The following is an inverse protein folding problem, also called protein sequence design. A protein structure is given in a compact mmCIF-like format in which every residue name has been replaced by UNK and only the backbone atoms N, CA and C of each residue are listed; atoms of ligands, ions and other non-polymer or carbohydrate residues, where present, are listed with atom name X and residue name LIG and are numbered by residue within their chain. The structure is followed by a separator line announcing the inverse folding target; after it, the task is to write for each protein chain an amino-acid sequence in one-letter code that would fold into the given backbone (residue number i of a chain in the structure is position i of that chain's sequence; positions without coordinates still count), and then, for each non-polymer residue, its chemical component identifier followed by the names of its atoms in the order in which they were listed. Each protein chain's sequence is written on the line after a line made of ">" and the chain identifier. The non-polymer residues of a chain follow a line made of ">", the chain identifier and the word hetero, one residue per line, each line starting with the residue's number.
data_IF_934682102978
#
_entry.id   IF_934682102978
#
_cell.length_a   1.000
_cell.length_b   1.000
_cell.length_c   1.000
_cell.angle_alpha   90.00
_cell.angle_beta   90.00
_cell.angle_gamma   90.00
#
_symmetry.space_group_name_H-M   'P 1'
#
loop_
_entity.id
_entity.type
_entity.pdbx_description
1 polymer ?
#
# COMPACT_ATOMS: atom_id res chain seq x y z
N UNK A 1 56.03 23.51 73.99
CA UNK A 1 55.51 23.82 72.23
C UNK A 1 55.13 22.82 71.81
N UNK A 2 53.57 22.93 71.73
CA UNK A 2 52.72 21.65 71.21
C UNK A 2 51.63 22.34 69.74
N UNK A 3 52.36 21.79 69.04
CA UNK A 3 51.61 22.07 67.46
C UNK A 3 50.52 21.29 67.18
N UNK A 4 49.19 21.96 67.04
CA UNK A 4 47.94 21.71 67.64
C UNK A 4 47.73 21.55 65.71
N UNK A 5 47.90 20.03 65.38
CA UNK A 5 47.12 20.35 63.64
C UNK A 5 45.81 20.47 63.37
N UNK A 6 45.64 21.38 63.08
CA UNK A 6 44.18 21.91 62.19
C UNK A 6 44.11 20.46 60.95
N UNK A 7 43.02 19.95 61.57
CA UNK A 7 42.04 18.85 60.27
C UNK A 7 40.89 19.67 59.68
N UNK A 8 40.49 20.42 58.46
CA UNK A 8 39.65 20.93 57.70
C UNK A 8 38.81 19.86 57.14
N UNK A 9 37.48 19.50 57.47
CA UNK A 9 37.06 18.77 56.73
C UNK A 9 36.34 18.85 55.21
N UNK A 10 36.94 18.34 54.34
CA UNK A 10 36.63 18.30 52.57
C UNK A 10 34.60 18.23 52.71
N UNK A 11 34.13 19.21 52.23
CA UNK A 11 32.94 18.87 51.95
C UNK A 11 32.83 18.38 50.53
N UNK A 12 32.41 17.08 50.44
CA UNK A 12 32.10 16.83 49.07
C UNK A 12 30.57 17.06 48.64
N UNK A 13 30.43 17.89 47.86
CA UNK A 13 29.07 18.33 47.24
C UNK A 13 28.99 17.32 46.03
N UNK A 14 27.69 16.56 46.36
CA UNK A 14 27.37 15.13 45.39
C UNK A 14 26.08 16.49 44.66
N UNK A 15 26.82 16.20 43.35
CA UNK A 15 26.16 17.09 42.35
C UNK A 15 25.26 15.88 41.57
N UNK A 16 23.57 15.67 42.33
CA UNK A 16 23.00 14.55 41.61
C UNK A 16 22.32 15.57 40.37
N UNK A 17 22.50 14.64 39.38
CA UNK A 17 22.37 15.58 38.17
C UNK A 17 20.98 14.37 37.96
N UNK A 18 19.73 15.36 37.73
CA UNK A 18 18.27 14.84 37.50
C UNK A 18 18.74 13.83 36.02
N UNK A 19 18.57 12.30 35.94
CA UNK A 19 18.52 11.92 34.87
C UNK A 19 17.10 12.15 34.47
N UNK A 20 17.12 12.98 33.14
CA UNK A 20 16.11 13.19 32.69
C UNK A 20 15.78 11.60 31.90
N UNK A 21 14.34 11.02 32.68
CA UNK A 21 13.98 9.97 31.66
C UNK A 21 13.45 10.47 30.18
N UNK A 22 14.48 10.73 28.68
CA UNK A 22 13.47 10.78 27.57
C UNK A 22 12.39 9.65 27.38
N UNK A 23 11.50 10.56 27.84
CA UNK A 23 9.90 9.71 27.54
C UNK A 23 10.56 9.58 25.92
N UNK A 24 10.33 8.27 25.74
CA UNK A 24 10.56 7.35 24.45
C UNK A 24 9.32 7.79 23.71
N UNK A 25 9.62 8.85 22.68
CA UNK A 25 8.09 9.46 21.29
C UNK A 25 7.77 8.08 21.35
N UNK A 26 6.32 7.77 21.95
CA UNK A 26 5.54 6.48 21.47
C UNK A 26 5.46 7.03 19.73
N UNK A 27 6.15 6.17 19.05
CA UNK A 27 6.38 5.73 17.67
C UNK A 27 4.76 5.46 17.49
N UNK A 28 4.25 6.16 16.81
CA UNK A 28 2.44 5.96 16.49
C UNK A 28 2.66 5.14 15.09
N UNK A 29 2.34 4.02 14.14
CA UNK A 29 2.52 3.25 12.91
C UNK A 29 1.88 4.08 12.17
N UNK A 30 2.05 4.66 10.97
CA UNK A 30 1.56 4.82 9.42
C UNK A 30 0.13 5.04 9.48
N UNK A 31 -0.03 3.34 9.70
CA UNK A 31 -1.15 2.41 9.61
C UNK A 31 -2.09 3.26 10.08
N UNK A 32 -1.92 3.65 11.48
CA UNK A 32 -2.67 3.76 12.76
C UNK A 32 -2.90 5.43 13.15
N UNK A 33 -2.37 6.25 12.41
CA UNK A 33 -2.00 7.73 12.67
C UNK A 33 -2.29 8.28 11.28
N UNK A 34 -4.16 9.20 11.37
CA UNK A 34 -4.60 9.48 10.31
C UNK A 34 -3.55 10.67 9.75
N UNK A 35 -3.97 11.30 8.47
CA UNK A 35 -3.34 12.01 7.41
C UNK A 35 -3.37 13.49 8.46
N UNK A 36 -2.48 14.34 8.65
CA UNK A 36 -2.51 15.37 9.49
C UNK A 36 -2.60 16.56 8.15
N UNK A 37 -3.49 17.42 8.76
CA UNK A 37 -4.32 18.82 7.94
C UNK A 37 -2.90 19.42 8.03
N UNK A 38 -2.92 20.13 6.69
CA UNK A 38 -1.45 20.66 6.21
C UNK A 38 -2.15 21.65 5.30
N UNK A 39 -2.08 23.23 5.56
CA UNK A 39 -1.66 24.68 5.08
C UNK A 39 -1.30 24.48 3.47
N UNK A 40 -0.05 23.59 3.56
CA UNK A 40 1.11 23.34 2.52
C UNK A 40 0.51 22.00 1.67
N UNK A 41 -0.55 21.41 1.67
CA UNK A 41 -1.07 19.70 1.37
C UNK A 41 -0.72 19.88 -0.18
N UNK A 42 -1.34 20.97 -0.97
CA UNK A 42 -1.07 21.07 -2.20
C UNK A 42 0.29 21.84 -2.87
N UNK A 43 1.39 21.59 -1.96
CA UNK A 43 2.63 21.72 -2.36
C UNK A 43 3.56 20.83 -1.96
N UNK A 44 2.91 19.40 -1.50
CA UNK A 44 3.44 18.32 -1.30
C UNK A 44 3.54 17.00 -2.47
N UNK A 45 4.23 16.74 -2.57
CA UNK A 45 4.33 15.56 -3.80
C UNK A 45 2.64 14.79 -3.58
N UNK A 46 2.72 14.83 -4.67
CA UNK A 46 0.98 14.18 -5.37
C UNK A 46 1.39 13.00 -6.61
N UNK A 47 1.51 12.03 -5.97
CA UNK A 47 1.65 10.51 -6.87
C UNK A 47 0.45 10.42 -7.77
N UNK A 48 -1.03 10.23 -7.84
CA UNK A 48 -1.66 9.90 -8.73
C UNK A 48 -2.84 10.74 -8.95
N UNK A 49 -3.99 10.84 -9.87
CA UNK A 49 -4.68 11.67 -9.71
C UNK A 49 -6.07 11.36 -10.25
N UNK A 50 -7.18 11.38 -10.30
CA UNK A 50 -8.36 10.86 -10.85
C UNK A 50 -9.26 11.74 -11.06
N UNK A 51 -10.50 11.80 -12.02
CA UNK A 51 -11.41 11.94 -12.06
C UNK A 51 -12.98 11.58 -11.21
N UNK A 52 -13.55 11.93 -10.41
CA UNK A 52 -14.73 11.66 -9.88
C UNK A 52 -16.08 12.35 -10.14
N UNK A 53 -16.37 11.79 -11.73
CA UNK A 53 -17.47 12.83 -12.70
C UNK A 53 -16.69 14.13 -12.67
N UNK A 54 -17.19 15.03 -12.23
CA UNK A 54 -16.69 16.40 -12.67
C UNK A 54 -15.32 17.10 -11.52
N UNK A 55 -15.36 16.21 -10.39
CA UNK A 55 -14.60 16.57 -9.24
C UNK A 55 -13.04 15.86 -9.78
N UNK A 56 -11.76 16.74 -9.10
CA UNK A 56 -10.70 16.16 -9.32
C UNK A 56 -10.02 15.80 -8.23
N UNK A 57 -9.98 14.46 -7.85
CA UNK A 57 -9.03 14.01 -6.71
C UNK A 57 -7.73 13.97 -7.03
N UNK A 58 -6.58 14.00 -6.14
CA UNK A 58 -5.15 13.90 -6.12
C UNK A 58 -5.01 13.06 -4.91
N UNK A 59 -3.97 12.12 -4.55
CA UNK A 59 -3.50 11.53 -3.51
C UNK A 59 -1.57 11.53 -3.73
N UNK A 60 -0.98 11.36 -2.54
CA UNK A 60 0.68 11.50 -2.41
C UNK A 60 0.95 11.36 -0.85
N UNK A 61 1.95 11.95 -0.49
CA UNK A 61 2.74 11.21 0.45
C UNK A 61 1.65 11.91 1.67
N UNK A 62 2.50 10.90 2.88
CA UNK A 62 1.64 11.40 4.56
C UNK A 62 -0.09 11.01 4.03
N UNK A 63 -0.07 10.40 3.53
CA UNK A 63 -1.72 10.14 3.13
C UNK A 63 -2.50 10.78 2.81
N UNK A 64 -2.11 11.97 1.96
CA UNK A 64 -2.40 13.40 1.73
C UNK A 64 -3.57 13.27 0.52
N UNK A 65 -5.33 13.32 0.77
CA UNK A 65 -5.79 13.31 -0.22
C UNK A 65 -6.25 14.78 -0.55
N UNK A 66 -6.66 15.50 -1.81
CA UNK A 66 -7.01 16.51 -2.16
C UNK A 66 -7.88 16.11 -3.27
N UNK A 67 -9.29 17.30 -3.39
CA UNK A 67 -10.24 17.76 -4.38
C UNK A 67 -10.38 18.56 -4.47
N UNK A 68 -10.66 19.02 -5.90
CA UNK A 68 -11.00 20.09 -6.49
C UNK A 68 -12.69 20.25 -7.02
N UNK A 69 -13.65 20.91 -6.87
CA UNK A 69 -14.54 21.09 -7.96
C UNK A 69 -14.75 22.12 -8.93
N UNK A 70 -14.01 23.12 -8.98
CA UNK A 70 -13.58 24.05 -9.58
C UNK A 70 -12.43 23.99 -10.56
N UNK A 71 -12.37 22.82 -11.17
CA UNK A 71 -11.20 22.59 -12.00
C UNK A 71 -9.84 22.79 -11.83
N UNK A 72 -9.84 22.48 -10.31
CA UNK A 72 -8.28 22.35 -10.00
C UNK A 72 -7.77 24.25 -9.10
N UNK A 73 -9.03 25.14 -8.99
CA UNK A 73 -8.59 26.26 -8.95
C UNK A 73 -7.99 26.84 -7.49
N UNK A 74 -9.54 26.21 -6.73
CA UNK A 74 -9.02 25.68 -4.95
C UNK A 74 -9.17 24.27 -5.03
N UNK A 75 -8.39 23.93 -3.53
CA UNK A 75 -8.47 22.44 -3.42
C UNK A 75 -8.85 22.24 -1.95
N UNK A 76 -9.66 21.59 -1.29
CA UNK A 76 -9.96 20.93 -0.08
C UNK A 76 -9.02 19.48 0.36
N UNK A 77 -8.64 19.82 1.53
CA UNK A 77 -7.89 18.11 2.04
C UNK A 77 -9.20 17.44 2.37
N UNK A 78 -9.08 15.77 2.27
CA UNK A 78 -9.82 15.28 2.49
C UNK A 78 -9.57 14.07 3.50
N UNK A 79 -10.67 13.78 4.49
CA UNK A 79 -10.37 12.95 5.56
C UNK A 79 -10.26 11.68 5.19
N UNK A 80 -8.27 11.50 5.93
CA UNK A 80 -8.01 9.92 5.67
C UNK A 80 -7.42 9.41 6.74
N UNK A 81 -7.80 7.92 7.35
CA UNK A 81 -7.27 7.69 8.25
C UNK A 81 -6.40 7.27 8.25
N UNK A 82 -5.20 7.31 7.77
CA UNK A 82 -3.81 6.85 7.42
C UNK A 82 -2.79 8.02 7.37
N UNK A 83 -1.64 7.68 7.57
CA UNK A 83 -0.36 9.10 6.66
C UNK A 83 0.85 8.06 6.03
N UNK A 84 0.30 6.72 5.57
CA UNK A 84 1.14 6.06 4.77
C UNK A 84 1.30 7.03 3.38
N UNK A 85 2.23 6.69 2.31
CA UNK A 85 1.83 7.10 1.00
C UNK A 85 1.59 6.71 0.19
N UNK A 86 0.55 7.67 -0.57
CA UNK A 86 -0.14 7.32 -1.79
C UNK A 86 -0.08 7.62 -3.20
N UNK A 87 0.15 6.30 -3.82
CA UNK A 87 0.50 6.45 -5.01
C UNK A 87 -0.42 6.43 -6.32
N UNK A 88 -1.56 5.96 -6.18
CA UNK A 88 -2.44 5.75 -7.27
C UNK A 88 -3.77 5.70 -6.64
N UNK A 89 -4.84 6.01 -7.94
CA UNK A 89 -6.11 6.56 -7.01
C UNK A 89 -6.88 6.09 -8.62
N UNK A 90 -8.28 5.71 -8.50
CA UNK A 90 -9.17 5.60 -9.24
C UNK A 90 -10.60 5.66 -9.03
N UNK A 91 -11.88 6.48 -9.75
CA UNK A 91 -13.15 6.09 -9.40
C UNK A 91 -13.30 5.73 -10.84
N UNK A 92 -14.18 4.44 -10.37
CA UNK A 92 -15.31 3.89 -11.60
C UNK A 92 -16.63 4.98 -11.77
N UNK A 93 -17.29 5.35 -10.58
CA UNK A 93 -18.22 5.84 -11.30
C UNK A 93 -17.97 7.26 -9.67
N UNK A 94 -18.69 8.22 -10.24
CA UNK A 94 -17.82 9.46 -9.58
C UNK A 94 -18.21 9.31 -8.24
N UNK A 95 -18.99 8.72 -7.67
CA UNK A 95 -18.85 8.76 -5.77
C UNK A 95 -17.93 7.54 -5.05
N UNK A 96 -17.33 6.50 -6.11
CA UNK A 96 -16.70 5.35 -5.46
C UNK A 96 -15.78 5.61 -5.89
N UNK A 97 -14.54 5.68 -5.09
CA UNK A 97 -13.27 5.55 -5.73
C UNK A 97 -12.37 4.67 -4.36
N UNK A 98 -11.14 3.93 -4.74
CA UNK A 98 -10.02 3.47 -4.36
C UNK A 98 -8.84 4.16 -5.04
N UNK A 99 -7.80 4.59 -3.09
CA UNK A 99 -6.76 4.27 -3.36
C UNK A 99 -5.57 3.35 -2.81
N UNK A 100 -4.43 3.31 -3.52
CA UNK A 100 -3.46 1.85 -2.99
C UNK A 100 -2.23 3.23 -2.74
N UNK A 101 -1.12 2.57 -1.92
CA UNK A 101 0.16 2.99 -1.81
C UNK A 101 1.16 2.14 -0.81
N UNK A 102 2.19 2.81 -0.38
CA UNK A 102 2.95 2.46 0.76
C UNK A 102 2.22 1.39 1.89
N UNK A 103 2.76 0.76 2.61
CA UNK A 103 2.10 -0.62 3.43
C UNK A 103 1.10 -0.91 3.53
N UNK A 104 0.83 -1.85 2.00
CA UNK A 104 0.11 -2.47 1.37
C UNK A 104 -1.52 -1.48 1.69
N UNK A 105 -1.52 -0.49 1.68
CA UNK A 105 -2.41 -0.03 1.86
C UNK A 105 -3.98 0.06 1.03
N UNK A 106 -5.18 0.08 1.15
CA UNK A 106 -6.56 0.45 0.13
C UNK A 106 -7.27 0.63 0.94
N UNK A 107 -7.57 1.80 0.52
CA UNK A 107 -8.42 3.17 1.19
C UNK A 107 -9.53 2.73 0.04
N UNK A 108 -11.48 3.39 0.49
CA UNK A 108 -12.00 3.04 -0.18
C UNK A 108 -12.90 4.69 0.45
N UNK A 109 -13.66 5.25 -0.77
CA UNK A 109 -14.92 6.66 -0.38
C UNK A 109 -15.73 6.12 -0.96
N UNK A 110 -16.83 6.41 -0.63
CA UNK A 110 -18.17 6.80 -1.30
C UNK A 110 -18.77 7.95 -1.21
N UNK A 111 -17.97 9.23 -1.05
CA UNK A 111 -18.47 10.35 -1.24
C UNK A 111 -17.77 11.37 -2.42
N UNK A 112 -17.13 10.83 -3.62
CA UNK A 112 -16.50 11.41 -4.12
C UNK A 112 -15.37 11.89 -3.56
N UNK A 113 -14.52 11.43 -2.38
CA UNK A 113 -12.96 11.54 -1.79
C UNK A 113 -13.18 12.53 -1.46
N UNK A 114 -14.15 13.25 -0.24
CA UNK A 114 -14.14 14.22 0.55
C UNK A 114 -13.49 13.22 1.88
N UNK A 115 -14.05 12.04 2.66
CA UNK A 115 -13.96 10.76 3.31
C UNK A 115 -13.45 9.43 2.82
N UNK A 116 -12.37 9.02 3.45
CA UNK A 116 -11.81 7.57 3.07
C UNK A 116 -12.14 6.76 4.27
N UNK A 117 -11.99 5.41 4.05
CA UNK A 117 -11.88 4.63 4.82
C UNK A 117 -10.76 3.50 4.51
N UNK A 118 -10.19 2.55 5.41
CA UNK A 118 -9.28 1.59 5.22
C UNK A 118 -10.17 0.54 4.97
N UNK A 119 -9.93 -0.12 3.80
CA UNK A 119 -10.59 -1.42 3.18
C UNK A 119 -9.46 -2.51 3.69
N UNK A 120 -8.24 -2.56 3.09
CA UNK A 120 -6.95 -3.54 3.53
C UNK A 120 -5.77 -2.52 3.96
N UNK A 121 -5.03 -3.15 4.50
CA UNK A 121 -3.32 -3.09 4.79
C UNK A 121 -2.40 -3.66 4.80
N UNK A 122 -1.26 -3.83 4.84
CA UNK A 122 -0.16 -4.84 4.64
C UNK A 122 -0.41 -5.99 5.51
N UNK A 123 -0.50 -5.67 6.40
CA UNK A 123 -0.62 -6.50 7.82
C UNK A 123 -1.32 -7.31 7.81
N UNK A 124 -2.82 -7.35 6.90
CA UNK A 124 -4.01 -7.92 6.58
C UNK A 124 -3.65 -8.65 5.45
N UNK A 125 -3.37 -7.94 4.35
CA UNK A 125 -2.75 -8.61 3.19
C UNK A 125 -2.00 -9.60 3.01
N UNK A 126 -0.51 -9.15 4.30
CA UNK A 126 0.24 -10.84 4.35
C UNK A 126 -0.65 -11.55 5.01
N UNK A 127 -1.78 -11.64 6.15
CA UNK A 127 -1.84 -12.81 6.66
C UNK A 127 -3.08 -13.24 5.94
N UNK A 128 -3.64 -12.60 4.62
CA UNK A 128 -4.78 -12.97 3.64
C UNK A 128 -4.00 -13.87 2.76
N UNK A 129 -2.97 -13.63 2.40
CA UNK A 129 -2.14 -14.33 1.71
C UNK A 129 -1.86 -15.29 2.19
N UNK A 130 -0.85 -15.71 2.86
CA UNK A 130 -0.37 -16.80 3.75
C UNK A 130 -1.76 -17.86 3.99
N UNK A 131 -2.90 -17.43 4.56
CA UNK A 131 -4.34 -18.26 4.32
C UNK A 131 -4.67 -18.94 3.60
N UNK A 132 -4.84 -17.75 2.61
CA UNK A 132 -5.00 -18.62 1.50
C UNK A 132 -4.17 -19.19 0.81
N UNK A 133 -2.77 -19.43 0.38
CA UNK A 133 -2.12 -20.24 -0.19
C UNK A 133 -1.79 -21.69 0.84
N UNK A 134 -2.39 -21.36 2.04
CA UNK A 134 -1.86 -22.64 2.60
C UNK A 134 -3.49 -23.31 2.74
N UNK A 135 -4.57 -22.62 2.79
CA UNK A 135 -5.81 -23.30 2.31
C UNK A 135 -5.55 -24.38 0.99
N UNK A 136 -5.44 -23.46 0.06
CA UNK A 136 -5.33 -24.20 -1.31
C UNK A 136 -4.24 -24.86 -1.57
N UNK A 137 -3.17 -25.10 -0.84
CA UNK A 137 -2.44 -25.94 -0.64
C UNK A 137 -3.18 -27.51 -0.23
N UNK A 138 -3.76 -26.88 0.80
CA UNK A 138 -4.49 -28.67 1.43
C UNK A 138 -5.12 -28.93 0.10
N UNK A 139 -6.00 -28.17 -0.24
CA UNK A 139 -7.02 -29.04 -0.93
C UNK A 139 -6.55 -28.92 -2.68
N UNK A 140 -4.72 -29.29 -2.46
CA UNK A 140 -4.72 -29.60 -3.79
C UNK A 140 -4.73 -29.10 -5.04
N UNK A 141 -5.36 -27.85 -4.99
CA UNK A 141 -5.67 -26.67 -6.30
C UNK A 141 -4.36 -26.31 -6.76
N UNK A 142 -3.13 -26.21 -6.26
CA UNK A 142 -1.92 -25.15 -6.75
C UNK A 142 -0.87 -26.18 -7.53
N UNK A 143 -1.70 -27.12 -8.21
CA UNK A 143 -0.95 -28.05 -9.27
C UNK A 143 -0.01 -29.19 -8.53
N UNK A 144 1.54 -29.41 -8.67
CA UNK A 144 1.89 -30.54 -8.14
C UNK A 144 2.59 -29.53 -6.72
N UNK A 145 2.50 -31.08 -5.59
CA UNK A 145 2.69 -30.54 -4.44
C UNK A 145 4.44 -29.54 -4.50
N UNK A 146 5.05 -30.28 -4.92
CA UNK A 146 6.08 -29.19 -4.76
C UNK A 146 5.91 -27.81 -5.10
N UNK A 147 5.31 -27.27 -6.14
CA UNK A 147 5.16 -25.96 -6.55
C UNK A 147 3.65 -25.25 -5.32
N UNK A 148 2.81 -26.31 -5.11
CA UNK A 148 2.09 -25.65 -3.97
C UNK A 148 2.94 -25.50 -2.61
N UNK A 149 3.96 -26.08 -2.26
CA UNK A 149 4.93 -26.19 -1.25
C UNK A 149 5.54 -24.63 -1.01
N UNK A 150 6.39 -24.41 -2.34
CA UNK A 150 7.10 -23.26 -2.42
C UNK A 150 6.10 -21.96 -2.43
N UNK A 151 4.88 -21.94 -3.03
CA UNK A 151 4.22 -21.02 -3.02
C UNK A 151 4.02 -20.62 -1.49
N UNK A 152 3.56 -21.55 -0.71
CA UNK A 152 3.06 -21.56 0.66
C UNK A 152 4.31 -20.82 1.08
N UNK A 153 5.48 -21.08 1.20
CA UNK A 153 6.59 -20.82 1.96
C UNK A 153 6.75 -19.42 1.66
N UNK A 154 6.77 -19.08 -0.09
CA UNK A 154 6.96 -17.60 -0.13
C UNK A 154 6.19 -16.86 0.38
N UNK A 155 4.73 -16.89 0.19
CA UNK A 155 3.37 -16.27 1.05
C UNK A 155 3.62 -16.04 2.29
N UNK A 156 4.17 -17.10 3.02
CA UNK A 156 4.23 -17.01 4.29
C UNK A 156 5.15 -15.98 4.65
N UNK A 157 6.73 -15.92 4.13
CA UNK A 157 7.51 -15.35 3.97
C UNK A 157 7.15 -13.78 4.06
N UNK A 158 5.81 -13.35 2.76
CA UNK A 158 6.04 -12.39 2.32
C UNK A 158 4.88 -11.63 3.35
N UNK A 159 4.44 -12.51 4.45
CA UNK A 159 3.16 -12.38 5.50
C UNK A 159 4.07 -11.84 6.58
N UNK A 160 5.41 -12.54 6.98
CA UNK A 160 5.96 -12.43 7.82
C UNK A 160 6.64 -10.74 7.89
N UNK A 161 6.86 -10.44 7.24
CA UNK A 161 7.58 -9.17 6.16
C UNK A 161 6.61 -8.01 7.01
N UNK A 162 5.30 -7.83 7.06
CA UNK A 162 4.64 -7.09 7.59
C UNK A 162 4.00 -6.22 6.26
N UNK A 163 3.91 -5.13 6.86
CA UNK A 163 3.30 -3.72 5.93
C UNK A 163 4.25 -3.35 4.85
N UNK A 164 5.40 -3.78 4.61
CA UNK A 164 6.29 -3.06 3.81
C UNK A 164 6.34 -3.22 2.61
N UNK A 165 5.29 -3.92 1.90
CA UNK A 165 5.03 -4.50 -0.05
C UNK A 165 3.87 -3.82 0.11
N UNK A 166 4.09 -2.64 -0.76
CA UNK A 166 3.36 -1.76 -1.37
C UNK A 166 2.70 -1.93 -2.40
N UNK A 167 1.28 -1.76 -2.43
CA UNK A 167 0.54 -1.92 -3.79
C UNK A 167 0.72 -0.56 -4.49
N UNK A 168 0.73 -0.50 -5.65
CA UNK A 168 1.63 0.40 -7.09
C UNK A 168 0.52 0.83 -7.81
N UNK A 169 -1.02 0.16 -7.93
CA UNK A 169 -1.56 0.12 -9.00
C UNK A 169 -2.87 0.00 -8.30
N UNK A 170 -4.25 0.24 -9.02
CA UNK A 170 -5.24 -0.01 -8.44
C UNK A 170 -6.08 0.51 -9.81
N UNK A 171 -7.16 -0.41 -10.48
CA UNK A 171 -8.06 -0.53 -11.33
C UNK A 171 -9.55 -1.35 -10.95
N UNK A 172 -10.77 -0.40 -11.22
CA UNK A 172 -11.94 -1.07 -11.03
C UNK A 172 -12.77 -1.31 -12.88
N UNK A 173 -13.29 -2.00 -12.75
CA UNK A 173 -14.41 -2.42 -13.80
C UNK A 173 -15.62 -1.65 -13.96
N UNK A 174 -15.65 -1.44 -12.37
CA UNK A 174 -17.35 -1.12 -11.73
C UNK A 174 -17.29 -1.18 -10.07
N UNK A 175 -17.94 -0.98 -9.23
CA UNK A 175 -18.23 -0.47 -7.95
C UNK A 175 -18.27 -1.81 -7.36
N UNK A 176 -17.84 -2.98 -7.71
CA UNK A 176 -17.57 -3.99 -7.17
C UNK A 176 -16.07 -4.98 -7.79
N UNK A 177 -16.11 -4.42 -8.92
CA UNK A 177 -14.88 -5.79 -9.84
C UNK A 177 -13.87 -4.82 -9.66
N UNK A 178 -12.34 -5.41 -9.19
CA UNK A 178 -11.29 -5.10 -9.53
C UNK A 178 -10.11 -5.31 -9.05
N UNK A 179 -8.87 -4.76 -9.17
CA UNK A 179 -7.96 -5.61 -9.23
C UNK A 179 -6.53 -4.33 -8.27
N UNK A 180 -6.02 -4.19 -7.50
CA UNK A 180 -4.78 -4.11 -7.34
C UNK A 180 -3.30 -4.79 -7.12
N UNK A 181 -2.49 -4.27 -7.73
CA UNK A 181 -0.89 -4.56 -8.11
C UNK A 181 0.25 -4.17 -7.38
N UNK A 182 1.00 -4.70 -7.08
CA UNK A 182 2.30 -4.54 -6.22
C UNK A 182 3.68 -4.79 -6.87
N UNK A 183 4.18 -4.57 -5.78
CA UNK A 183 5.66 -5.29 -5.36
C UNK A 183 5.49 -6.85 -5.43
N UNK A 184 6.99 -7.25 -6.24
CA UNK A 184 7.02 -8.29 -5.98
C UNK A 184 5.65 -9.74 -6.21
N UNK A 185 5.40 -9.12 -7.42
CA UNK A 185 4.07 -10.11 -8.06
C UNK A 185 2.68 -9.93 -6.98
N UNK A 186 2.64 -9.14 -6.16
CA UNK A 186 1.68 -8.65 -5.24
C UNK A 186 0.15 -8.39 -6.26
N UNK A 187 -1.03 -9.49 -6.50
CA UNK A 187 -2.38 -9.05 -7.13
C UNK A 187 -3.10 -9.37 -6.35
N UNK A 188 -4.03 -8.72 -6.01
CA UNK A 188 -5.77 -9.20 -5.21
C UNK A 188 -6.54 -8.62 -6.07
N UNK A 189 -7.76 -9.23 -6.37
CA UNK A 189 -8.94 -9.21 -6.94
C UNK A 189 -10.35 -9.35 -6.19
N UNK A 190 -11.16 -8.19 -6.53
CA UNK A 190 -12.56 -7.72 -5.33
C UNK A 190 -13.41 -8.18 -6.37
N UNK A 191 -14.48 -8.52 -6.21
CA UNK A 191 -15.91 -8.91 -6.67
C UNK A 191 -16.60 -8.67 -5.81
N UNK A 192 -16.60 -7.75 -4.83
CA UNK A 192 -17.43 -7.19 -3.69
C UNK A 192 -17.69 -5.56 -3.34
N UNK A 193 -16.18 -5.00 -4.29
CA UNK A 193 -16.32 -3.47 -4.09
C UNK A 193 -15.15 -3.66 -2.78
N UNK A 194 -14.03 -4.38 -2.31
CA UNK A 194 -13.26 -4.55 -1.58
C UNK A 194 -13.60 -4.88 -0.08
N UNK A 195 -14.78 -5.09 -0.17
CA UNK A 195 -15.37 -6.30 1.14
C UNK A 195 -14.47 -7.10 1.45
N UNK A 196 -13.93 -7.99 0.57
CA UNK A 196 -12.96 -9.23 0.04
C UNK A 196 -11.74 -9.02 -0.79
N UNK A 197 -10.92 -9.26 -0.12
CA UNK A 197 -10.04 -9.51 -1.45
C UNK A 197 -9.37 -10.93 -1.57
N UNK A 198 -9.48 -11.65 -3.05
CA UNK A 198 -9.14 -12.78 -3.39
C UNK A 198 -7.17 -12.72 -3.72
N UNK A 199 -6.71 -13.46 -3.35
CA UNK A 199 -4.74 -13.21 -3.94
C UNK A 199 -4.89 -14.41 -4.88
N UNK A 200 -3.87 -13.51 -6.24
CA UNK A 200 -3.98 -13.77 -7.39
C UNK A 200 -3.05 -14.04 -7.48
N UNK A 201 -1.78 -14.29 -7.25
CA UNK A 201 -0.55 -14.59 -7.26
C UNK A 201 -0.49 -15.81 -8.16
N UNK A 202 -0.88 -16.79 -8.23
CA UNK A 202 -0.61 -18.19 -8.83
C UNK A 202 -1.71 -18.12 -10.05
N UNK A 203 -2.59 -16.80 -10.61
CA UNK A 203 -3.27 -16.43 -11.61
C UNK A 203 -2.35 -15.53 -12.68
N UNK A 204 -1.00 -15.42 -12.40
CA UNK A 204 0.40 -14.44 -13.22
C UNK A 204 1.02 -15.14 -13.97
N UNK A 205 1.33 -15.29 -14.97
CA UNK A 205 3.03 -15.67 -15.65
C UNK A 205 3.89 -14.92 -15.40
N UNK A 206 4.10 -14.63 -13.81
CA UNK A 206 5.17 -13.85 -13.91
C UNK A 206 6.56 -14.81 -13.05
N UNK A 207 6.81 -15.32 -13.50
CA UNK A 207 7.36 -16.85 -12.52
C UNK A 207 8.97 -15.71 -12.03
N UNK A 208 9.58 -15.06 -12.28
CA UNK A 208 10.57 -14.58 -11.70
C UNK A 208 9.81 -13.17 -10.25
N UNK A 209 8.28 -13.13 -9.83
CA UNK A 209 8.03 -12.28 -9.59
C UNK A 209 8.24 -10.94 -9.64
N UNK A 210 8.82 -10.51 -10.89
CA UNK A 210 8.50 -8.98 -10.72
C UNK A 210 7.59 -8.11 -10.45
N UNK A 211 8.12 -6.78 -10.27
CA UNK A 211 7.13 -5.87 -9.18
C UNK A 211 6.08 -5.55 -10.62
N UNK A 212 4.95 -4.78 -10.50
CA UNK A 212 3.89 -5.12 -11.61
C UNK A 212 3.51 -3.27 -11.12
N UNK A 213 3.81 -2.51 -11.93
CA UNK A 213 3.44 -0.84 -11.66
C UNK A 213 2.53 -0.37 -12.08
N UNK A 214 1.87 -1.07 -13.35
CA UNK A 214 0.25 -0.99 -13.39
C UNK A 214 -0.53 -1.66 -13.78
N UNK A 215 -2.05 -1.18 -13.91
CA UNK A 215 -3.00 -2.01 -14.75
C UNK A 215 -3.47 -1.07 -15.32
N UNK A 216 -3.96 -1.42 -16.57
CA UNK A 216 -4.85 -0.58 -17.55
C UNK A 216 -5.94 -1.50 -18.46
N UNK A 217 -6.84 -0.84 -18.45
CA UNK A 217 -7.74 -1.09 -19.13
C UNK A 217 -7.35 -0.27 -20.71
N UNK A 218 -7.39 -1.59 -21.94
CA UNK A 218 -7.00 -0.98 -23.22
C UNK A 218 -7.63 -1.58 -24.12
N UNK A 219 -8.82 -1.25 -25.46
CA UNK A 219 -9.43 -2.04 -26.19
C UNK A 219 -10.30 -2.84 -25.70
N UNK A 220 -10.72 -2.72 -24.45
CA UNK A 220 -11.47 -3.82 -23.95
C UNK A 220 -10.81 -5.07 -23.31
N UNK A 221 -9.70 -5.19 -23.76
CA UNK A 221 -9.17 -6.01 -22.35
C UNK A 221 -7.93 -5.88 -21.47
N UNK A 222 -7.51 -5.88 -20.44
CA UNK A 222 -6.51 -5.80 -19.29
C UNK A 222 -5.39 -5.84 -19.39
N UNK A 223 -4.72 -5.04 -19.54
CA UNK A 223 -3.24 -5.34 -19.02
C UNK A 223 -2.82 -4.74 -17.78
N UNK A 224 -1.47 -5.35 -17.33
CA UNK A 224 -0.68 -5.18 -16.27
C UNK A 224 0.85 -5.04 -17.00
N UNK A 225 1.26 -4.01 -16.32
CA UNK A 225 3.01 -3.57 -16.80
C UNK A 225 3.38 -3.66 -16.17
N UNK A 226 5.37 -4.33 -16.08
CA UNK A 226 6.13 -3.68 -14.86
C UNK A 226 7.79 -3.85 -15.21
N UNK A 227 8.37 -4.55 -14.29
CA UNK A 227 10.12 -4.73 -14.48
C UNK A 227 10.49 -5.67 -15.46
N UNK A 228 11.48 -5.40 -16.40
CA UNK A 228 12.03 -6.00 -17.32
C UNK A 228 11.23 -6.59 -18.05
N UNK A 229 10.62 -5.67 -18.42
CA UNK A 229 9.80 -5.94 -20.17
C UNK A 229 9.05 -6.50 -20.00
N UNK A 230 8.14 -6.85 -18.41
CA UNK A 230 6.39 -7.62 -18.35
C UNK A 230 5.82 -7.07 -18.88
N UNK A 231 4.83 -7.47 -19.58
CA UNK A 231 3.51 -7.14 -20.01
C UNK A 231 2.86 -8.32 -19.51
N UNK A 232 1.89 -8.34 -19.01
CA UNK A 232 0.40 -9.50 -18.88
C UNK A 232 -1.06 -8.75 -19.64
N UNK A 233 -1.53 -9.22 -19.88
CA UNK A 233 -3.00 -9.88 -20.36
C UNK A 233 -3.68 -10.39 -20.04
N UNK A 234 -4.55 -10.07 -19.14
CA UNK A 234 -6.07 -10.88 -18.75
C UNK A 234 -6.80 -11.94 -20.09
N UNK A 235 -6.60 -13.07 -20.00
CA UNK A 235 -7.20 -14.04 -21.31
C UNK A 235 -8.54 -13.40 -21.12
N UNK A 236 -9.22 -14.11 -22.26
CA UNK A 236 -10.30 -14.14 -22.46
C UNK A 236 -11.53 -14.94 -21.59
N UNK A 237 -11.28 -16.15 -20.68
CA UNK A 237 -12.03 -16.62 -19.95
C UNK A 237 -11.38 -15.67 -18.30
N UNK A 238 -10.86 -14.26 -18.19
CA UNK A 238 -10.91 -13.57 -17.16
C UNK A 238 -10.51 -14.42 -15.93
N UNK A 239 -9.29 -15.61 -15.90
CA UNK A 239 -9.07 -16.49 -15.06
C UNK A 239 -7.55 -16.52 -14.54
N UNK A 240 -6.80 -15.79 -15.84
CA UNK A 240 -5.62 -15.90 -15.47
C UNK A 240 -4.73 -14.23 -16.15
N UNK A 241 -3.54 -14.01 -15.85
CA UNK A 241 -2.68 -12.98 -16.44
C UNK A 241 -1.74 -13.65 -17.46
N UNK A 242 -1.58 -13.41 -18.76
CA UNK A 242 -0.74 -14.23 -19.88
C UNK A 242 0.11 -13.28 -20.00
N UNK A 243 1.74 -13.86 -19.93
CA UNK A 243 2.46 -12.97 -20.80
C UNK A 243 2.60 -12.19 -21.51
N UNK A 244 3.16 -11.45 -22.16
CA UNK A 244 3.35 -11.37 -23.72
C UNK A 244 4.87 -10.89 -24.44
N UNK A 245 5.05 -12.01 -24.91
CA UNK A 245 6.77 -10.83 -25.32
C UNK A 245 6.91 -9.65 -26.24
N UNK A 246 7.34 -8.59 -25.59
CA UNK A 246 7.58 -7.23 -26.63
C UNK A 246 8.69 -7.36 -27.16
N UNK A 247 9.06 -8.00 -26.68
CA UNK A 247 10.91 -8.23 -27.05
C UNK A 247 12.12 -6.52 -26.39
N UNK A 248 11.18 -5.85 -25.33
CA UNK A 248 12.13 -5.13 -24.49
C UNK A 248 12.08 -5.53 -23.22
N UNK A 249 13.42 -4.92 -22.74
CA UNK A 249 14.11 -5.71 -21.46
C UNK A 249 14.31 -5.03 -20.34
N UNK A 250 13.40 -3.25 -20.85
CA UNK A 250 13.72 -2.47 -19.59
C UNK A 250 12.25 -2.49 -18.81
N UNK A 251 12.13 -1.42 -17.71
CA UNK A 251 10.28 -1.39 -16.98
C UNK A 251 9.72 -0.29 -17.80
N UNK A 252 8.27 -0.96 -17.14
CA UNK A 252 7.37 0.05 -18.08
C UNK A 252 6.78 0.30 -16.88
N UNK A 253 6.39 1.73 -16.42
CA UNK A 253 5.86 2.71 -15.03
C UNK A 253 4.35 2.72 -15.41
N UNK A 254 3.40 3.03 -16.67
CA UNK A 254 2.73 2.97 -16.71
C UNK A 254 1.64 2.87 -18.02
#
# INVERSE_FOLDING_TARGET
>A
MSLRKIVSPLVALVLTLPLAASAAANYRDVLDTPARESAFVTKSLLNGVANAGKRIVAVGQRGHIVYSDDGGKTWTQASVPVSSDLVAVTFPTPEQGWAVGHDGIVLHTADSGATWERQLDGRRAGQLLADYYAAQAAAGTLGSPDAAAMLVDETKRIGTQGAEIPFLDVWFADERNGFIVGAFNQIFRTADGGKTWEPWFHRTENPNRLHLYAIRQVGGALYIVGEQGTVLKLNGGGKRFIALDTGYKGSFFG
#
